data_IF_481032059162
#
_entry.id   IF_481032059162
#
_cell.length_a   1.000
_cell.length_b   1.000
_cell.length_c   1.000
_cell.angle_alpha   90.00
_cell.angle_beta   90.00
_cell.angle_gamma   90.00
#
_symmetry.space_group_name_H-M   'P 1'
#
loop_
_entity.id
_entity.type
_entity.pdbx_description
1 polymer ?
#
# COMPACT_ATOMS: atom_id res chain seq x y z
N UNK A 1 0.39 18.99 -5.90
CA UNK A 1 -0.06 17.10 -6.63
C UNK A 1 1.31 16.48 -6.53
N UNK A 2 2.32 16.27 -7.37
CA UNK A 2 3.52 15.36 -7.34
C UNK A 2 4.04 15.43 -6.06
N UNK A 3 3.96 16.30 -5.31
CA UNK A 3 4.70 16.97 -3.90
C UNK A 3 4.13 15.75 -2.72
N UNK A 4 3.19 15.52 -2.88
CA UNK A 4 2.16 14.88 -1.95
C UNK A 4 1.85 13.65 -2.40
N UNK A 5 2.13 13.34 -3.67
CA UNK A 5 2.08 11.79 -4.02
C UNK A 5 3.88 11.21 -4.08
N UNK A 6 4.60 12.05 -3.88
CA UNK A 6 6.06 12.02 -3.54
C UNK A 6 6.13 11.20 -2.16
N UNK A 7 5.04 11.80 -1.23
CA UNK A 7 5.39 11.87 0.11
C UNK A 7 4.83 11.10 0.31
N UNK A 8 3.78 10.26 0.37
CA UNK A 8 2.50 9.01 0.29
C UNK A 8 3.28 8.05 -0.12
N UNK A 9 4.08 8.33 -1.01
CA UNK A 9 5.18 6.74 -1.57
C UNK A 9 6.20 6.42 -0.45
N UNK A 10 6.87 7.52 -0.24
CA UNK A 10 7.65 7.45 0.61
C UNK A 10 7.27 6.74 1.77
N UNK A 11 6.10 7.39 2.58
CA UNK A 11 5.57 6.86 3.79
C UNK A 11 5.14 5.50 3.18
N UNK A 12 4.56 5.21 2.59
CA UNK A 12 4.44 4.19 1.94
C UNK A 12 5.57 2.82 2.09
N UNK A 13 6.59 2.94 1.63
CA UNK A 13 7.95 2.46 1.76
C UNK A 13 8.39 2.18 3.21
N UNK A 14 8.50 3.48 3.84
CA UNK A 14 8.88 3.43 5.34
C UNK A 14 8.39 2.36 5.96
N UNK A 15 6.65 1.94 5.92
CA UNK A 15 5.97 0.91 6.42
C UNK A 15 5.81 -0.53 6.51
N UNK A 16 6.31 -0.63 4.90
CA UNK A 16 6.94 -2.05 4.51
C UNK A 16 8.19 -2.53 4.98
N UNK A 17 9.43 -1.07 4.92
CA UNK A 17 10.45 -1.55 5.56
C UNK A 17 10.27 -1.82 6.88
N UNK A 18 9.22 -1.16 8.10
CA UNK A 18 9.62 -1.57 9.10
C UNK A 18 8.87 -2.81 9.66
N UNK A 19 7.47 -3.05 8.69
CA UNK A 19 7.68 -4.61 8.93
C UNK A 19 8.06 -5.66 8.55
N UNK A 20 9.08 -5.27 7.55
CA UNK A 20 10.38 -6.29 7.13
C UNK A 20 11.06 -5.99 8.47
N UNK A 21 11.23 -5.61 8.69
CA UNK A 21 11.95 -5.60 9.76
C UNK A 21 11.36 -6.45 10.87
N UNK A 22 10.72 -6.30 11.38
CA UNK A 22 9.37 -6.93 12.42
C UNK A 22 9.69 -8.12 11.92
N UNK A 23 9.18 -8.50 10.62
CA UNK A 23 9.79 -9.86 10.39
C UNK A 23 10.80 -10.82 10.78
N UNK A 24 12.32 -10.00 9.82
CA UNK A 24 13.19 -10.20 10.33
C UNK A 24 13.65 -10.58 11.83
N UNK A 25 13.25 -9.88 12.88
CA UNK A 25 13.14 -9.80 14.29
C UNK A 25 12.94 -11.45 14.74
N UNK A 26 11.28 -11.49 13.98
CA UNK A 26 10.96 -12.71 14.39
C UNK A 26 11.40 -13.67 14.05
N UNK A 27 11.80 -14.01 12.73
CA UNK A 27 12.73 -14.96 12.36
C UNK A 27 14.07 -15.53 12.66
N UNK A 28 14.54 -14.44 13.45
CA UNK A 28 15.77 -14.49 14.54
C UNK A 28 15.16 -14.72 15.61
N UNK A 29 13.82 -15.38 16.13
CA UNK A 29 13.64 -15.79 17.08
C UNK A 29 13.42 -14.96 18.46
N UNK A 30 13.24 -13.65 17.98
CA UNK A 30 12.79 -12.33 19.05
C UNK A 30 11.31 -12.89 19.29
N UNK A 31 10.71 -12.59 20.52
CA UNK A 31 9.68 -12.68 20.42
C UNK A 31 8.86 -10.86 20.42
N UNK A 32 8.62 -10.91 19.14
CA UNK A 32 8.05 -9.68 18.32
C UNK A 32 7.05 -10.53 17.09
N UNK A 33 5.60 -10.00 17.34
CA UNK A 33 4.58 -9.55 16.34
C UNK A 33 4.92 -8.79 15.43
N UNK A 34 4.55 -9.23 14.18
CA UNK A 34 4.77 -8.17 12.98
C UNK A 34 3.21 -8.44 12.17
N UNK A 35 2.53 -8.88 12.83
CA UNK A 35 0.81 -9.07 11.87
C UNK A 35 0.57 -7.24 12.06
N UNK A 36 0.42 -6.51 13.30
CA UNK A 36 -0.25 -5.36 12.99
C UNK A 36 0.80 -4.43 11.57
N UNK A 37 2.11 -4.43 11.77
CA UNK A 37 2.68 -3.66 10.53
C UNK A 37 2.70 -3.84 9.54
N UNK A 38 2.51 -5.49 9.69
CA UNK A 38 2.35 -5.91 8.06
C UNK A 38 0.93 -5.84 7.45
N UNK A 39 -0.34 -5.23 8.18
CA UNK A 39 -1.62 -5.15 7.98
C UNK A 39 -1.61 -3.28 7.80
N UNK A 40 -0.62 -2.55 8.23
CA UNK A 40 -0.50 -1.52 7.99
C UNK A 40 0.00 -0.73 6.29
N UNK A 41 1.27 -2.30 6.30
CA UNK A 41 1.83 -1.73 5.18
C UNK A 41 1.01 -2.03 4.21
N UNK A 42 0.26 -3.16 3.83
CA UNK A 42 -0.66 -3.66 3.32
C UNK A 42 -1.49 -2.54 2.53
N UNK A 43 -2.42 -1.86 3.76
CA UNK A 43 -3.89 -1.47 3.79
C UNK A 43 -2.87 0.38 3.03
N UNK A 44 -2.07 0.83 3.77
CA UNK A 44 -1.11 2.13 3.26
C UNK A 44 -1.16 1.82 2.24
N UNK A 45 -0.09 0.77 1.65
CA UNK A 45 0.43 0.83 0.47
C UNK A 45 -0.80 0.45 -1.13
N UNK A 46 -1.24 -0.17 -0.45
CA UNK A 46 -2.47 -0.75 -1.63
C UNK A 46 -3.44 0.74 -1.66
N UNK A 47 -3.79 1.84 -0.71
CA UNK A 47 -4.47 2.70 -0.91
C UNK A 47 -3.50 4.08 -1.56
N UNK A 48 -2.23 4.20 -1.15
CA UNK A 48 -1.38 4.83 -1.83
C UNK A 48 -1.47 4.75 -3.48
N UNK A 49 -1.34 3.25 -3.42
CA UNK A 49 -1.04 3.04 -5.53
C UNK A 49 -2.19 3.30 -5.77
N UNK A 50 -3.38 3.32 -5.32
CA UNK A 50 -4.28 3.52 -6.02
C UNK A 50 -4.65 5.16 -6.23
N UNK A 51 -4.14 6.22 -5.13
CA UNK A 51 -4.49 6.78 -5.24
C UNK A 51 -3.55 7.67 -6.15
N UNK A 52 -2.04 7.03 -6.50
CA UNK A 52 -1.07 7.93 -7.31
C UNK A 52 -1.31 7.63 -8.26
N UNK A 53 -1.79 6.14 -8.85
CA UNK A 53 -1.80 5.55 -10.14
C UNK A 53 -3.44 6.90 -11.09
N UNK A 54 -4.16 6.79 -10.01
CA UNK A 54 -5.38 7.80 -10.28
C UNK A 54 -4.84 8.79 -10.59
N UNK A 55 -4.04 9.60 -10.20
CA UNK A 55 -3.46 10.97 -9.95
C UNK A 55 -2.71 10.81 -11.31
N UNK A 56 -2.23 10.30 -11.76
CA UNK A 56 -1.26 9.50 -12.65
C UNK A 56 -1.28 9.82 -14.19
N UNK A 57 -2.68 9.04 -14.25
CA UNK A 57 -3.88 9.28 -15.28
C UNK A 57 -4.51 10.46 -15.25
N UNK A 58 -4.96 10.85 -14.69
CA UNK A 58 -5.41 12.42 -14.06
C UNK A 58 -4.37 13.40 -14.81
N UNK A 59 -3.28 13.97 -14.51
CA UNK A 59 -1.91 14.36 -15.38
C UNK A 59 -1.87 14.02 -16.34
N UNK A 60 -2.03 13.10 -17.11
CA UNK A 60 -1.78 12.51 -18.21
C UNK A 60 -3.00 13.31 -19.18
N UNK A 61 -3.92 13.44 -18.70
CA UNK A 61 -4.94 14.15 -19.46
C UNK A 61 -5.72 12.67 -20.11
N UNK A 62 -5.98 12.82 -21.44
CA UNK A 62 -6.92 12.02 -22.28
C UNK A 62 -5.53 10.82 -22.66
N UNK A 63 -4.47 10.66 -22.98
CA UNK A 63 -3.41 10.10 -22.83
C UNK A 63 -3.31 9.20 -22.04
N UNK A 64 -3.57 9.27 -20.68
CA UNK A 64 -3.55 8.25 -19.20
C UNK A 64 -4.25 7.34 -19.52
N UNK A 65 -5.80 7.35 -20.28
CA UNK A 65 -6.52 6.91 -20.37
C UNK A 65 -6.46 5.45 -21.21
N UNK A 66 -5.88 5.71 -22.22
CA UNK A 66 -5.70 5.23 -23.74
C UNK A 66 -4.27 3.87 -23.59
N UNK A 67 -4.47 2.68 -23.88
CA UNK A 67 -3.76 1.67 -23.63
C UNK A 67 -2.57 1.97 -24.21
N UNK A 68 -2.08 2.37 -25.14
CA UNK A 68 -0.90 2.60 -25.53
C UNK A 68 0.17 3.41 -24.63
N UNK A 69 -0.07 3.78 -23.79
CA UNK A 69 0.30 4.40 -22.38
C UNK A 69 0.02 3.40 -21.30
N UNK A 70 1.52 3.20 -20.44
CA UNK A 70 1.21 2.39 -19.28
C UNK A 70 0.60 2.46 -17.98
N UNK A 71 0.41 3.76 -17.88
CA UNK A 71 -0.81 4.83 -16.55
C UNK A 71 -1.81 3.82 -16.53
N UNK A 72 -2.81 3.81 -17.22
CA UNK A 72 -3.81 3.40 -16.99
C UNK A 72 -3.86 1.94 -16.90
N UNK A 73 -2.79 0.88 -17.39
CA UNK A 73 -2.78 -0.32 -16.67
C UNK A 73 -2.44 0.07 -15.33
N UNK A 74 -1.61 0.54 -14.73
CA UNK A 74 -0.81 0.76 -13.33
C UNK A 74 -2.10 1.21 -12.78
N UNK A 75 -3.23 1.55 -13.10
CA UNK A 75 -4.24 1.78 -12.58
C UNK A 75 -5.04 0.71 -12.09
N UNK A 76 -5.38 0.04 -13.15
CA UNK A 76 -6.05 -1.61 -13.23
C UNK A 76 -4.93 -1.98 -12.05
N UNK A 77 -4.00 -2.31 -12.25
CA UNK A 77 -3.09 -3.07 -11.61
C UNK A 77 -3.08 -2.89 -9.86
N UNK A 78 -2.82 -1.77 -9.87
CA UNK A 78 -3.43 -1.09 -8.26
C UNK A 78 -4.45 -1.15 -7.61
N UNK A 79 -5.53 -1.36 -8.36
CA UNK A 79 -7.45 -1.92 -7.87
C UNK A 79 -7.20 -3.28 -7.05
N UNK A 80 -6.41 -3.97 -7.65
CA UNK A 80 -6.45 -5.45 -7.01
C UNK A 80 -5.53 -5.70 -5.70
N UNK A 81 -5.35 -4.78 -5.05
CA UNK A 81 -4.11 -4.70 -4.76
C UNK A 81 -4.70 -4.44 -3.17
N UNK A 82 -5.90 -3.58 -3.55
CA UNK A 82 -6.62 -3.19 -2.47
C UNK A 82 -7.68 -4.27 -1.97
N UNK A 83 -7.99 -5.57 -2.70
CA UNK A 83 -8.83 -6.77 -2.78
C UNK A 83 -8.20 -7.78 -2.60
N UNK A 84 -7.48 -8.35 -2.89
CA UNK A 84 -6.66 -9.58 -2.86
C UNK A 84 -5.71 -9.60 -1.67
N UNK A 85 -5.58 -11.38 -1.28
CA UNK A 85 -4.18 -10.76 0.30
C UNK A 85 -4.96 -10.37 1.51
N UNK A 86 -6.72 -10.21 1.64
CA UNK A 86 -7.46 -9.59 2.75
C UNK A 86 -7.89 -8.03 2.26
N UNK A 87 -9.26 -7.77 2.26
CA UNK A 87 -9.44 -6.39 1.76
C UNK A 87 -8.78 -5.19 2.80
N UNK A 88 -8.95 -3.81 2.34
CA UNK A 88 -8.41 -2.89 3.03
C UNK A 88 -9.45 -2.71 4.34
N UNK A 89 -10.84 -3.29 4.02
CA UNK A 89 -11.29 -3.21 5.27
C UNK A 89 -11.33 -4.62 6.53
N UNK A 90 -11.04 -5.92 6.04
CA UNK A 90 -10.15 -6.87 6.59
C UNK A 90 -8.69 -6.50 7.35
N UNK A 91 -7.82 -5.71 6.62
CA UNK A 91 -6.66 -5.39 7.24
C UNK A 91 -6.95 -4.40 8.20
N UNK A 92 -7.82 -3.68 8.60
CA UNK A 92 -7.88 -2.58 9.25
C UNK A 92 -8.42 -3.03 10.64
N UNK A 93 -9.42 -4.42 10.43
CA UNK A 93 -9.93 -5.12 11.61
C UNK A 93 -8.77 -5.95 12.03
N UNK A 94 -7.92 -5.99 11.51
CA UNK A 94 -6.62 -6.90 12.10
C UNK A 94 -5.58 -5.78 12.73
N UNK A 95 -5.68 -4.61 12.10
CA UNK A 95 -5.35 -3.53 13.10
C UNK A 95 -5.57 -3.22 14.18
N UNK A 96 -6.52 -3.03 13.93
CA UNK A 96 -7.52 -2.72 15.79
C UNK A 96 -7.86 -4.04 16.74
N UNK A 97 -8.01 -5.06 16.42
CA UNK A 97 -7.76 -6.16 16.85
C UNK A 97 -6.69 -5.94 18.16
N UNK A 98 -4.77 -5.82 16.97
CA UNK A 98 -3.73 -5.91 17.41
C UNK A 98 -3.81 -4.67 18.54
N UNK A 99 -4.32 -3.56 18.07
CA UNK A 99 -3.74 -2.10 19.23
C UNK A 99 -4.89 -2.46 20.13
N UNK A 100 -5.99 -3.03 20.47
CA UNK A 100 -6.82 -3.56 21.56
C UNK A 100 -6.63 -4.49 22.62
N UNK A 101 -5.85 -5.26 22.19
CA UNK A 101 -4.84 -6.53 22.85
C UNK A 101 -4.42 -6.15 24.31
#
# INVERSE_FOLDING_TARGET
>A
MLADMATKVEAAKLLVYKAAMKKNEYAQGKKVSYSMEAAMAKLYAAEVAMEVTTKAVQLHGGYGYIREYDVERMMRDAKITEIYEGTSEVQRMVISGAMLR
#
